data_IF_421567245257
#
_entry.id   IF_421567245257
#
_cell.length_a   1.000
_cell.length_b   1.000
_cell.length_c   1.000
_cell.angle_alpha   90.00
_cell.angle_beta   90.00
_cell.angle_gamma   90.00
#
_symmetry.space_group_name_H-M   'P 1'
#
loop_
_entity.id
_entity.type
_entity.pdbx_description
1 polymer ?
#
# COMPACT_ATOMS: atom_id res chain seq x y z
N UNK A 1 -6.92 -11.75 28.40
CA UNK A 1 -5.77 -11.32 27.68
C UNK A 1 -6.00 -10.59 27.13
N UNK A 2 -4.93 -9.43 26.72
CA UNK A 2 -4.84 -8.56 25.63
C UNK A 2 -4.29 -9.02 24.81
N UNK A 3 -4.67 -9.25 23.41
CA UNK A 3 -4.12 -9.87 22.10
C UNK A 3 -3.09 -8.96 21.66
N UNK A 4 -1.68 -9.39 22.20
CA UNK A 4 -0.30 -8.50 22.02
C UNK A 4 -0.47 -8.11 20.39
N UNK A 5 -0.29 -7.28 19.72
CA UNK A 5 -0.28 -6.59 18.45
C UNK A 5 1.33 -7.55 18.12
N UNK A 6 1.49 -7.83 17.11
CA UNK A 6 3.00 -8.51 17.21
C UNK A 6 3.29 -7.25 15.58
N UNK A 7 2.75 -7.10 14.77
CA UNK A 7 2.97 -6.73 13.42
C UNK A 7 1.90 -5.21 13.51
N UNK A 8 2.38 -4.23 13.64
CA UNK A 8 1.81 -3.00 13.55
C UNK A 8 1.90 -2.24 12.14
N UNK A 9 0.84 -1.85 11.25
CA UNK A 9 0.96 -1.08 9.68
C UNK A 9 0.23 -0.06 9.68
N UNK A 10 0.86 1.26 9.50
CA UNK A 10 0.63 2.64 9.59
C UNK A 10 1.06 3.76 8.27
N UNK A 11 -0.16 3.86 7.86
CA UNK A 11 0.20 4.39 6.67
C UNK A 11 0.90 4.54 5.76
N UNK A 12 1.16 3.09 5.68
CA UNK A 12 2.43 2.57 4.71
C UNK A 12 2.40 2.81 3.53
N UNK A 13 2.86 3.72 2.03
CA UNK A 13 2.69 3.62 1.17
C UNK A 13 3.80 3.58 0.36
N UNK A 14 3.77 2.84 -0.99
CA UNK A 14 5.17 2.87 -1.96
C UNK A 14 4.57 3.19 -3.23
N UNK A 15 5.36 4.03 -3.66
CA UNK A 15 5.13 4.30 -4.68
C UNK A 15 6.86 3.88 -6.00
N UNK A 16 6.92 3.42 -7.04
CA UNK A 16 7.89 3.18 -7.90
C UNK A 16 7.76 4.08 -9.06
N UNK A 17 9.13 4.86 -9.16
CA UNK A 17 9.23 5.70 -10.06
C UNK A 17 10.07 7.10 -9.99
N UNK A 18 9.79 8.28 -10.93
CA UNK A 18 10.90 8.98 -10.47
C UNK A 18 10.73 10.36 -9.15
N UNK A 19 9.28 10.38 -9.70
CA UNK A 19 8.42 11.38 -8.60
C UNK A 19 7.23 10.62 -7.27
N UNK A 20 8.05 10.39 -6.56
CA UNK A 20 6.59 9.65 -5.72
C UNK A 20 5.77 10.52 -5.16
N UNK A 21 6.47 11.55 -4.51
CA UNK A 21 5.56 12.18 -3.94
C UNK A 21 4.17 13.03 -4.36
N UNK A 22 4.66 13.41 -6.05
CA UNK A 22 3.68 13.54 -6.99
C UNK A 22 2.52 12.83 -6.94
N UNK A 23 2.55 11.31 -7.17
CA UNK A 23 1.78 10.20 -6.91
C UNK A 23 1.19 10.45 -5.96
N UNK A 24 2.10 10.18 -4.80
CA UNK A 24 0.89 10.59 -3.63
C UNK A 24 0.02 11.50 -3.72
N UNK A 25 0.18 13.09 -3.85
CA UNK A 25 -0.87 13.88 -3.91
C UNK A 25 -1.56 13.54 -4.84
N UNK A 26 -1.55 13.10 -5.73
CA UNK A 26 -2.68 12.90 -6.73
C UNK A 26 -4.09 11.43 -6.33
N UNK A 27 -3.54 11.20 -6.00
CA UNK A 27 -4.03 9.69 -5.13
C UNK A 27 -4.83 10.79 -4.07
N UNK A 28 -4.26 11.47 -2.92
CA UNK A 28 -4.95 12.17 -1.86
C UNK A 28 -5.94 13.01 -2.74
N UNK A 29 -5.49 13.74 -4.12
CA UNK A 29 -6.73 14.72 -4.78
C UNK A 29 -7.95 13.22 -5.52
N UNK A 30 -7.34 11.99 -4.99
CA UNK A 30 -9.04 11.04 -5.71
C UNK A 30 -8.80 10.42 -7.07
N UNK A 31 -7.47 10.57 -7.53
CA UNK A 31 -6.83 10.21 -9.11
C UNK A 31 -6.64 8.72 -8.55
N UNK A 32 -7.03 7.55 -10.09
CA UNK A 32 -6.93 6.05 -9.93
C UNK A 32 -5.44 6.01 -10.09
N UNK A 33 -4.97 4.66 -9.49
CA UNK A 33 -3.77 4.27 -9.67
C UNK A 33 -2.99 4.33 -11.31
N UNK A 34 -4.20 4.26 -12.18
CA UNK A 34 -3.97 4.16 -14.09
C UNK A 34 -3.99 5.29 -14.53
N UNK A 35 -4.45 6.72 -14.22
CA UNK A 35 -4.27 7.67 -14.24
C UNK A 35 -3.24 8.51 -13.67
N UNK A 36 -2.53 7.77 -12.54
CA UNK A 36 -1.62 8.43 -11.99
C UNK A 36 -0.01 7.83 -12.89
N UNK A 37 -0.38 6.43 -12.96
CA UNK A 37 0.77 5.67 -13.78
C UNK A 37 0.96 6.31 -15.17
N UNK A 38 -0.29 6.58 -15.93
CA UNK A 38 -0.21 7.54 -17.13
C UNK A 38 0.15 9.04 -17.39
N UNK A 39 -0.40 9.40 -16.48
CA UNK A 39 0.39 11.33 -15.84
C UNK A 39 1.58 11.34 -15.43
N UNK A 40 2.13 10.64 -14.84
CA UNK A 40 3.34 10.67 -13.75
C UNK A 40 4.49 9.35 -14.63
N UNK A 41 4.26 8.32 -14.90
CA UNK A 41 4.94 7.40 -15.45
C UNK A 41 4.94 6.80 -13.81
N UNK A 42 4.96 6.94 -12.56
CA UNK A 42 4.79 6.57 -11.61
C UNK A 42 3.96 5.63 -10.88
N UNK A 43 4.14 4.07 -10.58
CA UNK A 43 3.48 2.97 -10.16
C UNK A 43 2.96 2.91 -8.89
N UNK A 44 1.94 3.47 -8.72
CA UNK A 44 1.92 3.32 -6.99
C UNK A 44 1.27 1.67 -6.45
N UNK A 45 2.08 1.08 -6.02
CA UNK A 45 2.28 -0.25 -5.45
C UNK A 45 1.53 -0.77 -4.24
N UNK A 46 1.90 0.00 -3.00
CA UNK A 46 0.95 0.38 -2.14
C UNK A 46 0.25 1.46 -1.33
N UNK A 47 -0.92 1.95 -1.01
CA UNK A 47 -1.75 2.96 -0.81
C UNK A 47 -1.99 2.92 0.90
N UNK A 48 -1.36 3.89 1.24
CA UNK A 48 -1.91 4.08 3.04
C UNK A 48 -2.52 2.55 3.34
N UNK A 49 -1.72 1.86 4.04
CA UNK A 49 -1.97 0.42 4.20
C UNK A 49 -2.18 0.94 5.56
N UNK A 50 -3.42 0.56 6.72
CA UNK A 50 -3.32 0.11 7.75
C UNK A 50 -4.42 -0.98 9.01
N UNK A 51 -3.24 -1.48 9.43
CA UNK A 51 -3.69 -2.97 9.40
C UNK A 51 -2.66 -3.76 10.72
N UNK A 52 -3.37 -4.18 11.63
CA UNK A 52 -2.70 -5.40 13.02
C UNK A 52 -2.57 -6.80 12.29
N UNK A 53 -1.05 -7.35 13.19
CA UNK A 53 -1.51 -8.74 13.29
C UNK A 53 -1.47 -8.87 14.72
N UNK A 54 -2.23 -9.79 15.71
CA UNK A 54 -1.64 -10.20 16.77
C UNK A 54 -1.04 -11.48 16.63
N UNK A 55 -0.39 -11.85 17.83
CA UNK A 55 0.99 -12.69 18.09
C UNK A 55 -0.44 -13.66 17.91
N UNK A 56 0.16 -14.93 16.76
CA UNK A 56 -0.34 -16.76 16.72
C UNK A 56 -1.56 -16.43 15.97
N UNK A 57 -1.32 -14.84 14.85
CA UNK A 57 -2.58 -14.88 14.09
C UNK A 57 -1.98 -15.67 12.38
N UNK A 58 -3.13 -16.36 11.91
CA UNK A 58 -2.53 -16.66 10.67
C UNK A 58 -2.85 -15.27 9.86
N UNK A 59 -2.10 -14.01 8.87
CA UNK A 59 -2.71 -13.72 8.31
C UNK A 59 -2.80 -13.44 6.66
N UNK A 60 -3.92 -13.87 5.92
CA UNK A 60 -3.56 -13.94 4.36
C UNK A 60 -4.19 -12.78 3.55
N UNK A 61 -3.19 -12.43 2.82
CA UNK A 61 -2.91 -11.20 1.61
C UNK A 61 -3.37 -12.19 0.84
N UNK A 62 -4.67 -11.55 0.02
CA UNK A 62 -5.00 -11.84 -1.46
C UNK A 62 -5.34 -10.71 -2.54
N UNK A 63 -5.54 -10.55 -3.95
CA UNK A 63 -5.77 -9.58 -5.00
C UNK A 63 -5.14 -10.74 -5.72
N UNK A 64 -5.61 -9.38 -7.18
CA UNK A 64 -5.41 -10.00 -8.47
C UNK A 64 -3.57 -9.87 -8.65
N UNK A 65 -3.62 -10.00 -9.74
CA UNK A 65 -1.67 -9.97 -10.41
C UNK A 65 -1.78 -8.48 -10.30
N UNK A 66 -0.18 -7.85 -10.14
CA UNK A 66 -0.38 -6.31 -9.80
C UNK A 66 -0.35 -5.69 -8.56
N UNK A 67 -1.36 -6.35 -7.67
CA UNK A 67 -2.29 -5.42 -6.77
C UNK A 67 -1.58 -4.97 -5.22
N UNK A 68 0.17 -5.58 -5.41
CA UNK A 68 0.92 -5.02 -4.54
C UNK A 68 1.62 -6.14 -3.00
N UNK A 69 0.75 -7.02 -3.69
CA UNK A 69 0.91 -8.42 -2.27
C UNK A 69 2.52 -8.44 -2.20
N UNK A 70 3.34 -9.44 -3.31
CA UNK A 70 4.76 -9.75 -3.18
C UNK A 70 5.21 -7.47 -2.58
N UNK A 71 4.81 -6.42 -3.17
CA UNK A 71 5.71 -5.52 -2.30
C UNK A 71 5.08 -5.48 -1.02
N UNK A 72 3.85 -5.94 -0.01
CA UNK A 72 3.86 -5.48 1.23
C UNK A 72 4.76 -6.70 1.64
N UNK A 73 5.00 -8.03 1.40
CA UNK A 73 5.69 -8.75 2.26
C UNK A 73 7.56 -8.61 1.66
#
# INVERSE_FOLDING_TARGET
MEEKTKIEIKDVSKVFGKNPKKALGLLEEGLSKADILEKTGNNVGLYKLNFEIKDGEIFVIMGLSGSGKSTLL
#
